data_IF_452140682220
#
_entry.id   IF_452140682220
#
_cell.length_a   1.000
_cell.length_b   1.000
_cell.length_c   1.000
_cell.angle_alpha   90.00
_cell.angle_beta   90.00
_cell.angle_gamma   90.00
#
_symmetry.space_group_name_H-M   'P 1'
#
loop_
_entity.id
_entity.type
_entity.pdbx_description
1 polymer ?
#
# COMPACT_ATOMS: atom_id res chain seq x y z
N UNK A 1 41.39 -27.68 -15.88
CA UNK A 1 40.83 -26.51 -16.85
C UNK A 1 40.64 -25.90 -15.77
N UNK A 2 40.85 -24.27 -15.90
CA UNK A 2 40.62 -23.15 -15.06
C UNK A 2 39.62 -22.46 -16.34
N UNK A 3 38.66 -23.39 -16.33
CA UNK A 3 37.14 -21.99 -16.90
C UNK A 3 37.33 -20.63 -16.50
N UNK A 4 37.72 -19.73 -17.31
CA UNK A 4 37.66 -18.11 -16.93
C UNK A 4 36.38 -18.11 -17.36
N UNK A 5 35.77 -17.71 -16.35
CA UNK A 5 34.27 -17.15 -16.06
C UNK A 5 34.48 -16.00 -17.24
N UNK A 6 34.23 -16.09 -18.09
CA UNK A 6 33.66 -14.51 -18.87
C UNK A 6 32.90 -13.54 -17.93
N UNK A 7 33.42 -12.48 -17.88
CA UNK A 7 32.97 -11.30 -17.01
C UNK A 7 32.09 -10.64 -17.35
N UNK A 8 30.69 -10.37 -17.47
CA UNK A 8 29.34 -9.98 -18.12
C UNK A 8 29.82 -8.27 -17.94
N UNK A 9 30.42 -7.79 -19.38
CA UNK A 9 30.07 -6.31 -19.44
C UNK A 9 28.67 -5.15 -18.89
N UNK A 10 29.04 -5.02 -17.91
CA UNK A 10 27.20 -4.10 -17.81
C UNK A 10 27.68 -2.61 -17.72
N UNK A 11 26.96 -2.43 -18.95
CA UNK A 11 27.08 -0.57 -18.69
C UNK A 11 25.86 0.24 -19.03
N UNK A 12 25.47 1.57 -18.93
CA UNK A 12 24.38 2.10 -18.51
C UNK A 12 24.05 3.51 -19.75
N UNK A 13 23.00 2.66 -21.07
CA UNK A 13 22.88 4.00 -21.41
C UNK A 13 21.82 3.59 -21.92
N UNK A 14 21.18 4.87 -22.13
CA UNK A 14 20.20 5.35 -22.71
C UNK A 14 19.39 4.67 -23.58
N UNK A 15 18.20 4.25 -23.85
CA UNK A 15 17.45 3.68 -25.07
C UNK A 15 17.59 4.85 -26.64
N UNK A 16 17.81 4.53 -27.68
CA UNK A 16 17.91 5.49 -28.69
C UNK A 16 16.46 5.54 -29.32
N UNK A 17 16.72 6.51 -29.54
CA UNK A 17 15.11 7.20 -29.83
C UNK A 17 14.31 6.83 -31.20
N UNK A 18 14.81 6.25 -31.73
CA UNK A 18 14.62 5.42 -32.59
C UNK A 18 14.14 3.70 -32.14
N UNK A 19 14.60 3.30 -30.77
CA UNK A 19 14.76 1.91 -30.67
C UNK A 19 13.27 1.75 -30.48
N UNK A 20 12.72 0.24 -31.18
CA UNK A 20 10.96 -0.13 -31.12
C UNK A 20 11.44 -1.09 -29.75
N UNK A 21 10.10 -0.56 -29.01
CA UNK A 21 10.33 -1.67 -27.83
C UNK A 21 8.89 -2.77 -28.66
N UNK A 22 9.45 -3.81 -27.82
CA UNK A 22 8.40 -4.89 -28.21
C UNK A 22 6.95 -4.63 -27.05
N UNK A 23 5.81 -4.54 -27.73
CA UNK A 23 4.63 -4.34 -27.47
C UNK A 23 3.21 -5.69 -28.01
N UNK A 24 3.89 -6.75 -27.47
CA UNK A 24 3.29 -7.75 -27.25
C UNK A 24 2.60 -7.66 -25.91
N UNK A 25 0.89 -8.12 -26.26
CA UNK A 25 0.34 -7.93 -25.01
C UNK A 25 0.54 -9.35 -24.05
N UNK A 26 0.93 -9.08 -23.24
CA UNK A 26 1.62 -10.31 -21.97
C UNK A 26 -0.15 -10.08 -20.76
N UNK A 27 -0.32 -9.23 -20.64
CA UNK A 27 -1.18 -9.12 -19.70
C UNK A 27 -2.33 -9.84 -19.31
N UNK A 28 -2.56 -10.59 -18.01
CA UNK A 28 -3.33 -10.94 -17.74
C UNK A 28 -4.59 -10.11 -17.31
N UNK A 29 -6.06 -10.04 -17.48
CA UNK A 29 -6.81 -8.70 -17.14
C UNK A 29 -6.43 -9.06 -15.50
N UNK A 30 -6.58 -9.40 -14.43
CA UNK A 30 -6.12 -8.84 -13.27
C UNK A 30 -5.01 -8.48 -13.08
N UNK A 31 -3.37 -8.58 -13.81
CA UNK A 31 -2.40 -7.74 -13.39
C UNK A 31 -2.54 -6.29 -13.26
N UNK A 32 -3.01 -5.31 -14.23
CA UNK A 32 -3.47 -4.18 -13.56
C UNK A 32 -4.36 -3.96 -12.63
N UNK A 33 -5.01 -4.30 -12.14
CA UNK A 33 -6.03 -4.51 -10.82
C UNK A 33 -4.91 -4.30 -9.66
N UNK A 34 -3.80 -5.52 -9.59
CA UNK A 34 -2.80 -6.12 -8.41
C UNK A 34 -1.81 -4.71 -8.64
N UNK A 35 -1.46 -4.48 -9.79
CA UNK A 35 -0.27 -3.42 -9.45
C UNK A 35 -1.03 -2.14 -8.83
N UNK A 36 -2.22 -1.70 -9.74
CA UNK A 36 -2.80 -0.76 -9.10
C UNK A 36 -2.84 -0.42 -7.37
N UNK A 37 -3.65 -1.67 -7.38
CA UNK A 37 -3.86 -1.52 -6.20
C UNK A 37 -2.19 -1.98 -4.53
N UNK A 38 -0.77 -1.87 -5.27
CA UNK A 38 0.00 -1.59 -4.67
C UNK A 38 0.62 -0.57 -4.38
N UNK A 39 0.49 0.12 -5.97
CA UNK A 39 0.95 1.87 -6.22
C UNK A 39 -0.52 2.37 -4.79
N UNK A 40 -1.47 2.48 -5.33
CA UNK A 40 -2.38 3.63 -4.43
C UNK A 40 -2.39 3.42 -3.35
N UNK A 41 -2.04 1.94 -2.57
CA UNK A 41 -1.78 2.59 -1.29
C UNK A 41 -0.13 2.82 -0.73
N UNK A 42 0.80 2.97 -1.69
CA UNK A 42 1.86 3.45 -1.44
C UNK A 42 1.57 5.16 -1.17
N UNK A 43 1.20 5.78 -2.52
CA UNK A 43 1.04 6.94 -2.93
C UNK A 43 0.21 7.53 -1.27
N UNK A 44 -1.04 6.57 -1.05
CA UNK A 44 -2.22 7.52 -0.08
C UNK A 44 -1.22 7.67 0.87
N UNK A 45 -0.29 6.64 1.56
CA UNK A 45 0.86 6.54 2.62
C UNK A 45 1.49 7.74 2.78
N UNK A 46 2.11 8.41 1.04
CA UNK A 46 3.29 9.02 1.26
C UNK A 46 4.36 8.31 0.87
N UNK A 47 4.43 6.83 0.79
CA UNK A 47 5.40 5.93 0.57
C UNK A 47 5.60 6.01 -0.89
N UNK A 48 5.40 6.92 -1.88
CA UNK A 48 5.66 7.61 -3.56
C UNK A 48 5.73 8.87 -3.41
N UNK A 49 6.98 9.41 -2.94
CA UNK A 49 7.29 10.93 -2.78
C UNK A 49 7.22 11.39 -4.47
N UNK A 50 7.43 12.20 -4.89
CA UNK A 50 7.53 12.55 -6.56
C UNK A 50 9.24 12.19 -6.86
N UNK A 51 10.24 11.97 -6.07
CA UNK A 51 11.20 11.33 -6.14
C UNK A 51 11.19 9.92 -6.40
N UNK A 52 10.62 9.09 -6.30
CA UNK A 52 9.93 7.68 -6.22
C UNK A 52 9.30 7.43 -7.20
N UNK A 53 9.38 6.28 -7.86
CA UNK A 53 8.32 5.68 -9.39
C UNK A 53 8.42 4.41 -9.12
N UNK A 54 6.83 4.38 -9.21
CA UNK A 54 6.22 2.61 -8.89
C UNK A 54 5.76 2.64 -10.71
N UNK A 55 6.38 1.52 -11.52
CA UNK A 55 5.87 1.15 -12.48
C UNK A 55 5.04 -0.38 -12.98
N UNK A 56 4.38 -0.10 -13.89
CA UNK A 56 3.94 -1.36 -14.19
C UNK A 56 4.06 -1.63 -15.57
N UNK A 57 4.25 -3.16 -16.27
CA UNK A 57 4.48 -3.53 -16.88
C UNK A 57 5.96 -2.51 -18.21
N UNK A 58 6.89 -2.31 -17.45
CA UNK A 58 7.24 -0.80 -17.63
C UNK A 58 9.08 -1.27 -18.20
N UNK A 59 9.46 -0.78 -19.18
CA UNK A 59 10.97 -1.59 -19.13
C UNK A 59 12.18 -0.39 -18.75
N UNK A 60 13.17 -1.56 -18.00
CA UNK A 60 14.20 -1.28 -17.37
C UNK A 60 15.24 -1.84 -18.07
N UNK A 61 16.36 -1.22 -18.26
CA UNK A 61 16.73 -0.91 -19.57
C UNK A 61 18.06 -1.15 -18.97
N UNK A 62 19.75 -1.82 -19.58
CA UNK A 62 20.88 -2.02 -19.28
C UNK A 62 21.54 -2.27 -20.85
N UNK A 63 22.62 -1.88 -21.06
CA UNK A 63 23.57 -2.75 -21.98
C UNK A 63 24.54 -3.73 -21.43
N UNK A 64 24.57 -5.00 -21.93
CA UNK A 64 25.16 -6.18 -21.28
C UNK A 64 25.98 -6.94 -22.46
N UNK A 65 27.05 -6.82 -22.53
CA UNK A 65 28.15 -7.12 -23.58
C UNK A 65 27.66 -6.50 -24.80
N UNK A 66 27.45 -5.21 -24.84
CA UNK A 66 27.78 -4.03 -25.51
C UNK A 66 25.77 -4.05 -26.58
N UNK A 67 25.08 -4.59 -25.89
CA UNK A 67 23.54 -5.13 -26.69
C UNK A 67 22.70 -4.58 -25.77
N UNK A 68 21.54 -3.88 -26.29
CA UNK A 68 20.69 -3.59 -24.76
C UNK A 68 20.04 -4.55 -25.10
N UNK A 69 19.25 -5.08 -23.60
CA UNK A 69 18.97 -5.86 -22.86
C UNK A 69 17.23 -4.90 -22.18
N UNK A 70 16.35 -5.17 -21.92
CA UNK A 70 15.14 -4.57 -21.75
C UNK A 70 14.53 -5.36 -21.16
N UNK A 71 14.00 -5.43 -19.49
CA UNK A 71 12.77 -6.27 -19.37
C UNK A 71 11.95 -5.56 -18.27
N UNK A 72 10.45 -5.67 -18.49
CA UNK A 72 8.89 -5.31 -18.04
C UNK A 72 8.39 -6.31 -16.60
N UNK A 73 8.93 -5.76 -15.82
CA UNK A 73 8.60 -6.55 -14.49
C UNK A 73 6.51 -6.25 -14.28
N UNK A 74 6.10 -6.66 -14.23
CA UNK A 74 4.62 -7.09 -14.01
C UNK A 74 4.86 -5.45 -12.47
N UNK A 75 5.55 -5.46 -11.73
CA UNK A 75 5.71 -4.01 -10.65
C UNK A 75 6.97 -4.21 -10.10
N UNK A 76 6.85 -2.61 -10.14
CA UNK A 76 8.12 -2.04 -10.03
C UNK A 76 8.36 -0.88 -8.95
N UNK A 77 9.52 -1.15 -8.10
CA UNK A 77 9.30 0.54 -7.30
C UNK A 77 11.10 0.59 -7.00
N UNK A 78 11.17 2.04 -7.64
CA UNK A 78 12.35 3.05 -7.37
C UNK A 78 12.57 3.94 -6.43
N UNK A 79 13.43 3.84 -5.33
CA UNK A 79 13.21 4.66 -4.01
C UNK A 79 13.37 6.23 -4.88
N UNK A 80 14.24 6.36 -5.70
CA UNK A 80 14.79 7.63 -6.24
C UNK A 80 15.36 7.63 -7.32
N UNK A 81 14.32 8.09 -8.10
CA UNK A 81 14.89 9.33 -9.46
C UNK A 81 15.74 10.71 -9.56
N UNK A 82 16.67 10.81 -11.16
CA UNK A 82 17.50 11.86 -10.31
C UNK A 82 17.31 12.74 -11.87
N UNK A 83 16.37 12.42 -11.93
CA UNK A 83 15.79 12.87 -13.55
C UNK A 83 14.32 13.56 -13.39
N UNK A 84 13.54 14.37 -14.51
CA UNK A 84 12.48 14.67 -14.63
C UNK A 84 11.60 13.58 -14.82
N UNK A 85 10.14 13.55 -14.64
CA UNK A 85 8.96 12.01 -15.13
C UNK A 85 9.14 12.17 -16.77
N UNK A 86 9.08 13.26 -17.40
CA UNK A 86 9.24 13.43 -18.94
C UNK A 86 10.45 12.76 -19.41
N UNK A 87 11.31 12.54 -18.81
CA UNK A 87 12.33 11.89 -19.32
C UNK A 87 12.88 10.67 -19.28
N UNK A 88 11.98 9.73 -18.16
CA UNK A 88 11.36 8.75 -18.11
C UNK A 88 10.03 8.51 -18.57
N UNK A 89 9.95 8.26 -20.13
CA UNK A 89 8.24 8.46 -20.53
C UNK A 89 8.53 6.86 -20.94
N UNK A 90 9.35 6.75 -21.52
CA UNK A 90 9.38 5.52 -22.16
C UNK A 90 10.30 4.37 -21.36
N UNK A 91 11.21 4.38 -21.58
CA UNK A 91 11.89 3.69 -20.46
C UNK A 91 12.65 4.21 -19.50
N UNK A 92 13.26 2.83 -18.61
CA UNK A 92 14.25 3.46 -17.60
C UNK A 92 15.65 2.93 -17.02
N UNK A 93 16.69 3.67 -17.17
CA UNK A 93 17.88 3.34 -17.10
C UNK A 93 18.37 3.67 -15.63
N UNK A 94 18.59 2.41 -15.02
CA UNK A 94 19.44 2.82 -13.78
C UNK A 94 20.80 3.19 -14.07
N UNK A 95 21.54 3.98 -12.95
CA UNK A 95 22.61 4.78 -12.94
C UNK A 95 22.47 6.21 -13.49
N UNK A 96 21.47 6.10 -14.77
CA UNK A 96 21.27 7.56 -15.61
C UNK A 96 19.99 8.43 -15.16
N UNK A 97 19.10 7.54 -15.00
CA UNK A 97 17.81 8.01 -14.53
C UNK A 97 17.43 8.39 -12.91
N UNK A 98 18.45 7.36 -12.15
CA UNK A 98 18.46 7.12 -10.75
C UNK A 98 18.66 6.28 -10.41
N UNK A 99 18.27 5.17 -9.46
CA UNK A 99 18.56 4.23 -8.21
C UNK A 99 18.05 2.88 -9.13
N UNK A 100 18.48 1.82 -8.78
CA UNK A 100 18.31 0.63 -9.20
C UNK A 100 16.89 0.25 -8.42
N UNK A 101 15.84 -0.54 -9.20
CA UNK A 101 14.93 -1.05 -8.20
C UNK A 101 15.01 -1.44 -7.28
N UNK A 102 14.62 -1.54 -6.05
CA UNK A 102 14.53 -1.68 -4.59
C UNK A 102 13.58 -3.20 -4.59
N UNK A 103 12.84 -3.14 -5.73
CA UNK A 103 12.15 -4.10 -5.78
C UNK A 103 11.18 -4.60 -7.33
N UNK A 104 11.43 -5.64 -7.77
CA UNK A 104 10.41 -6.02 -8.87
C UNK A 104 9.65 -6.98 -8.71
N UNK A 105 8.53 -7.33 -9.11
CA UNK A 105 7.48 -8.40 -8.78
C UNK A 105 7.10 -8.81 -10.41
N UNK A 106 6.76 -10.02 -10.33
CA UNK A 106 6.03 -10.61 -11.59
C UNK A 106 4.72 -11.14 -10.96
N UNK A 107 3.67 -11.05 -11.57
CA UNK A 107 2.27 -12.20 -11.28
C UNK A 107 2.16 -13.34 -12.14
N UNK A 108 2.13 -14.32 -11.92
CA UNK A 108 1.63 -15.76 -12.39
C UNK A 108 0.74 -16.21 -12.75
N UNK A 109 0.26 -16.19 -14.47
CA UNK A 109 -1.28 -16.49 -14.45
C UNK A 109 -1.35 -18.11 -14.58
N UNK A 110 -0.43 -19.04 -14.76
CA UNK A 110 -0.34 -20.35 -15.03
C UNK A 110 0.55 -20.82 -14.10
N UNK A 111 0.51 -22.25 -13.91
CA UNK A 111 1.48 -22.82 -12.88
C UNK A 111 2.62 -23.55 -13.75
N UNK A 112 2.29 -23.21 -14.89
CA UNK A 112 3.85 -23.90 -16.02
C UNK A 112 4.67 -22.71 -15.80
N UNK A 113 6.10 -23.10 -14.56
CA UNK A 113 7.18 -22.30 -14.51
C UNK A 113 8.13 -22.30 -15.26
N UNK A 114 7.63 -22.29 -16.59
CA UNK A 114 8.31 -21.84 -17.56
C UNK A 114 8.92 -20.36 -18.19
N UNK A 115 8.15 -19.75 -17.35
CA UNK A 115 8.56 -18.25 -17.44
C UNK A 115 9.22 -17.41 -16.42
N UNK A 116 10.16 -18.68 -15.66
CA UNK A 116 11.51 -18.50 -15.12
C UNK A 116 12.80 -18.81 -15.74
N UNK A 117 13.04 -18.70 -16.79
CA UNK A 117 14.47 -18.34 -17.41
C UNK A 117 15.73 -18.29 -16.34
N UNK A 118 16.88 -19.03 -15.73
CA UNK A 118 17.90 -18.84 -15.57
C UNK A 118 18.88 -18.72 -16.66
N UNK A 119 18.58 -18.45 -17.74
CA UNK A 119 18.91 -18.27 -19.30
C UNK A 119 20.19 -16.93 -19.38
N UNK A 120 21.61 -17.50 -19.40
CA UNK A 120 22.68 -16.57 -19.17
C UNK A 120 22.42 -15.96 -21.03
N UNK A 121 22.03 -17.12 -21.56
CA UNK A 121 22.15 -16.55 -23.25
C UNK A 121 21.54 -15.22 -23.36
N UNK A 122 21.48 -14.28 -24.67
CA UNK A 122 20.85 -13.40 -25.09
C UNK A 122 19.17 -13.94 -25.83
N UNK A 123 18.54 -13.54 -25.50
CA UNK A 123 18.39 -12.19 -24.45
C UNK A 123 18.16 -12.87 -23.21
N UNK A 124 18.77 -12.33 -21.82
CA UNK A 124 18.66 -13.18 -20.87
C UNK A 124 17.44 -13.29 -19.77
N UNK A 125 17.25 -14.50 -19.92
CA UNK A 125 16.06 -14.48 -19.11
C UNK A 125 16.02 -13.53 -17.55
N UNK A 126 14.62 -12.97 -17.29
CA UNK A 126 14.31 -12.23 -16.07
C UNK A 126 15.18 -12.49 -14.94
N UNK A 127 15.18 -14.08 -14.36
CA UNK A 127 15.80 -13.95 -13.22
C UNK A 127 17.67 -13.68 -13.16
N UNK A 128 18.28 -14.08 -14.25
CA UNK A 128 19.53 -13.37 -14.28
C UNK A 128 19.57 -12.15 -14.62
N UNK A 129 18.59 -11.57 -15.43
CA UNK A 129 19.12 -10.16 -15.38
C UNK A 129 18.46 -9.03 -14.05
N UNK A 130 17.20 -9.69 -13.40
CA UNK A 130 17.28 -9.03 -12.08
C UNK A 130 18.16 -8.87 -11.43
N UNK A 131 18.93 -10.26 -10.69
CA UNK A 131 19.70 -11.06 -10.40
C UNK A 131 21.26 -10.90 -10.17
N UNK A 132 21.61 -11.07 -11.91
CA UNK A 132 23.69 -10.83 -11.78
C UNK A 132 23.99 -9.38 -12.93
N UNK A 133 22.66 -8.59 -13.60
CA UNK A 133 22.40 -7.17 -14.31
C UNK A 133 22.27 -6.20 -13.22
N UNK A 134 21.00 -6.33 -12.66
CA UNK A 134 20.30 -5.09 -12.18
C UNK A 134 20.56 -5.06 -10.66
N UNK A 135 20.94 -6.34 -10.25
CA UNK A 135 21.28 -6.82 -8.48
C UNK A 135 20.12 -5.93 -8.01
N UNK A 136 18.96 -6.31 -8.22
CA UNK A 136 17.78 -5.66 -7.54
C UNK A 136 17.42 -6.18 -6.08
N UNK A 137 17.50 -5.40 -4.81
CA UNK A 137 17.29 -5.91 -3.53
C UNK A 137 16.47 -7.36 -3.09
N UNK A 138 14.87 -6.99 -4.18
CA UNK A 138 14.36 -7.92 -3.75
C UNK A 138 13.10 -7.94 -4.46
N UNK A 139 13.54 -9.56 -5.45
CA UNK A 139 12.34 -10.16 -6.22
C UNK A 139 11.41 -10.79 -5.83
N UNK A 140 10.45 -10.80 -6.40
CA UNK A 140 8.85 -10.97 -5.75
C UNK A 140 8.04 -11.73 -6.66
N UNK A 141 7.65 -12.88 -6.59
CA UNK A 141 6.86 -13.63 -7.50
C UNK A 141 5.06 -13.98 -6.65
N UNK A 142 4.22 -13.87 -7.29
CA UNK A 142 3.28 -13.93 -6.90
C UNK A 142 2.33 -14.45 -7.52
N UNK A 143 1.34 -15.39 -7.23
CA UNK A 143 0.74 -16.27 -7.63
C UNK A 143 -1.16 -15.75 -7.03
N UNK A 144 -1.69 -14.91 -7.58
CA UNK A 144 -2.69 -13.76 -7.16
C UNK A 144 -3.78 -15.27 -7.30
N UNK A 145 -4.12 -16.47 -7.47
CA UNK A 145 -5.23 -17.11 -7.45
C UNK A 145 -5.44 -18.60 -6.54
N UNK A 146 -3.62 -18.81 -6.48
CA UNK A 146 -3.71 -19.76 -4.90
C UNK A 146 -2.88 -18.91 -3.63
N UNK A 147 -2.18 -17.19 -3.90
CA UNK A 147 -2.22 -16.93 -3.02
C UNK A 147 -1.12 -16.98 -2.30
N UNK A 148 -0.01 -17.48 -3.42
CA UNK A 148 1.43 -18.43 -3.33
C UNK A 148 2.41 -16.49 -3.90
N UNK A 149 3.60 -16.95 -2.08
CA UNK A 149 4.00 -15.35 -2.37
C UNK A 149 5.50 -16.02 -2.20
N UNK A 150 6.39 -15.62 -2.92
CA UNK A 150 8.05 -16.05 -2.60
C UNK A 150 8.43 -14.88 -3.01
N UNK A 151 9.70 -14.45 -1.81
CA UNK A 151 10.09 -13.43 -1.67
C UNK A 151 11.91 -13.92 -1.82
N UNK A 152 12.70 -13.19 -3.20
CA UNK A 152 13.91 -13.26 -2.95
C UNK A 152 14.83 -12.47 -2.56
N UNK A 153 15.66 -12.34 -1.54
CA UNK A 153 16.27 -11.16 -1.86
C UNK A 153 18.10 -11.26 -1.81
N UNK A 154 18.58 -10.37 -2.30
CA UNK A 154 20.21 -10.17 -3.18
C UNK A 154 20.92 -10.50 -1.94
N UNK A 155 21.74 -11.71 -2.10
CA UNK A 155 22.78 -11.58 -0.84
C UNK A 155 24.46 -10.84 -1.49
N UNK A 156 24.94 -10.70 -0.22
CA UNK A 156 26.37 -9.98 -0.64
C UNK A 156 27.29 -10.70 -1.29
N UNK A 157 26.81 -11.58 -1.57
CA UNK A 157 27.48 -13.14 -2.85
C UNK A 157 27.28 -12.79 -4.16
N UNK A 158 25.85 -11.71 -4.29
CA UNK A 158 25.60 -11.50 -5.83
C UNK A 158 24.31 -12.74 -6.55
N UNK A 159 24.02 -13.45 -5.11
CA UNK A 159 22.63 -14.34 -5.38
C UNK A 159 21.71 -14.19 -4.92
N UNK A 160 20.47 -14.31 -5.42
CA UNK A 160 19.07 -14.30 -4.75
C UNK A 160 18.74 -15.36 -3.85
N UNK A 161 18.31 -15.33 -2.33
CA UNK A 161 17.76 -16.31 -1.69
C UNK A 161 16.79 -16.50 -0.98
N UNK A 162 15.83 -17.45 -1.21
CA UNK A 162 14.45 -17.56 -0.99
C UNK A 162 13.99 -17.33 0.63
N UNK A 163 13.20 -16.34 1.12
CA UNK A 163 12.97 -15.51 2.35
C UNK A 163 11.96 -16.34 2.85
N UNK A 164 12.15 -16.29 4.43
CA UNK A 164 10.98 -17.36 4.85
C UNK A 164 10.38 -16.15 5.28
N UNK A 165 9.03 -15.98 5.70
CA UNK A 165 7.90 -15.00 6.16
C UNK A 165 8.14 -15.00 7.82
N UNK A 166 8.17 -13.57 8.56
CA UNK A 166 7.49 -13.33 9.82
C UNK A 166 6.07 -14.39 10.41
N UNK A 167 6.34 -14.41 11.82
CA UNK A 167 5.25 -14.95 12.58
C UNK A 167 3.73 -14.80 11.74
N UNK A 168 3.96 -13.56 11.07
CA UNK A 168 2.48 -13.03 10.30
C UNK A 168 2.56 -13.48 8.96
N UNK A 169 3.03 -13.96 8.38
CA UNK A 169 3.27 -14.13 6.87
C UNK A 169 3.21 -13.08 6.31
N UNK A 170 4.25 -11.88 6.86
CA UNK A 170 4.10 -10.81 6.12
C UNK A 170 6.34 -11.14 6.06
N UNK A 171 6.75 -10.23 4.94
CA UNK A 171 8.14 -9.84 4.62
C UNK A 171 8.39 -8.60 4.79
N UNK A 172 9.25 -8.19 6.04
CA UNK A 172 9.88 -6.66 5.37
C UNK A 172 11.08 -6.72 4.59
N UNK A 173 10.13 -5.54 4.12
CA UNK A 173 11.69 -4.98 3.17
C UNK A 173 12.32 -3.89 3.07
N UNK A 174 13.61 -3.87 3.73
CA UNK A 174 14.38 -2.70 4.44
C UNK A 174 14.09 -1.64 3.28
N UNK A 175 13.99 -1.58 2.38
CA UNK A 175 14.40 -0.48 1.59
C UNK A 175 13.16 0.46 1.13
N UNK A 176 12.17 -0.19 1.16
CA UNK A 176 10.74 0.29 1.49
C UNK A 176 10.27 0.95 3.28
N UNK A 177 11.08 0.07 3.98
CA UNK A 177 10.60 0.26 5.07
C UNK A 177 9.22 -0.14 5.44
N UNK A 178 8.77 -1.17 5.03
CA UNK A 178 7.17 -2.07 4.69
C UNK A 178 7.43 -3.42 4.72
N UNK A 179 6.43 -4.04 5.29
CA UNK A 179 6.13 -5.00 5.04
C UNK A 179 4.69 -5.46 4.24
N UNK A 180 5.73 -6.46 3.45
CA UNK A 180 4.25 -7.07 2.48
C UNK A 180 3.72 -8.45 2.17
N UNK A 181 2.49 -8.62 2.45
CA UNK A 181 1.77 -10.09 2.58
C UNK A 181 0.48 -10.41 1.74
N UNK A 182 0.36 -11.48 1.97
CA UNK A 182 -0.84 -12.00 0.89
C UNK A 182 -2.24 -11.65 1.87
N UNK A 183 -3.38 -10.88 1.12
CA UNK A 183 -4.45 -11.25 1.60
C UNK A 183 -5.65 -11.26 1.24
N UNK A 184 -6.78 -12.60 1.73
CA UNK A 184 -7.36 -12.89 0.85
C UNK A 184 -9.03 -11.87 1.18
N UNK A 185 -9.47 -11.57 0.00
CA UNK A 185 -10.41 -10.53 -0.02
C UNK A 185 -11.07 -10.12 -1.18
N UNK A 186 -11.87 -8.69 -1.55
CA UNK A 186 -12.65 -8.44 -2.78
C UNK A 186 -11.98 -6.65 -2.64
N UNK A 187 -11.93 -6.90 -3.91
CA UNK A 187 -11.60 -5.35 -4.77
C UNK A 187 -12.03 -5.28 -5.80
N UNK A 188 -12.46 -4.30 -6.30
CA UNK A 188 -13.33 -4.18 -7.83
C UNK A 188 -13.79 -5.26 -8.92
N UNK A 189 -14.50 -5.91 -7.49
CA UNK A 189 -15.36 -6.99 -8.25
C UNK A 189 -14.29 -8.26 -8.38
N UNK A 190 -13.56 -8.27 -8.40
CA UNK A 190 -12.18 -9.51 -8.21
C UNK A 190 -12.31 -9.67 -6.67
N UNK A 191 -12.77 -11.32 -6.41
CA UNK A 191 -12.18 -11.76 -5.10
C UNK A 191 -11.27 -12.80 -5.14
N UNK A 192 -10.39 -12.42 -4.41
CA UNK A 192 -8.70 -13.59 -4.48
C UNK A 192 -7.95 -13.39 -3.50
N UNK A 193 -7.01 -13.56 -4.01
CA UNK A 193 -5.52 -13.07 -3.15
C UNK A 193 -5.02 -11.57 -3.83
N UNK A 194 -4.66 -10.85 -2.58
CA UNK A 194 -4.07 -9.63 -2.99
C UNK A 194 -2.49 -9.43 -2.28
N UNK A 195 -2.02 -8.65 -2.47
CA UNK A 195 -0.38 -7.79 -1.97
C UNK A 195 -0.87 -6.77 -1.33
N UNK A 196 -0.54 -6.58 -0.04
CA UNK A 196 -0.61 -5.70 0.61
C UNK A 196 0.22 -5.03 1.42
N UNK A 197 0.53 -4.08 1.70
CA UNK A 197 1.89 -3.11 2.74
C UNK A 197 1.41 -2.94 3.79
N UNK A 198 2.18 -3.52 4.97
CA UNK A 198 2.23 -2.66 6.35
C UNK A 198 3.28 -1.56 6.58
N UNK A 199 3.04 -0.39 7.96
CA UNK A 199 4.23 -0.11 7.86
C UNK A 199 4.80 -1.28 9.14
N UNK A 200 5.78 -0.10 9.69
CA UNK A 200 6.95 -0.88 10.77
C UNK A 200 6.30 -1.37 12.13
N UNK A 201 5.12 -0.30 12.62
CA UNK A 201 4.52 -0.70 13.52
C UNK A 201 3.03 -1.66 13.24
N UNK A 202 2.96 -2.24 12.24
CA UNK A 202 2.03 -3.11 11.46
C UNK A 202 0.78 -2.62 11.16
N UNK A 203 0.56 -1.59 11.14
CA UNK A 203 -0.43 -0.97 10.26
C UNK A 203 -0.70 -0.99 9.17
N UNK A 204 -2.00 -1.01 8.31
CA UNK A 204 -1.92 -1.32 6.72
C UNK A 204 -2.07 -0.63 6.11
N UNK A 205 -1.37 -0.56 5.13
CA UNK A 205 -1.39 0.93 4.43
C UNK A 205 -2.84 0.39 3.55
N UNK A 206 -3.55 1.62 3.58
CA UNK A 206 -5.16 1.23 3.23
C UNK A 206 -5.49 2.22 1.50
N UNK A 207 -6.21 1.26 1.20
CA UNK A 207 -6.82 1.52 -0.45
C UNK A 207 -7.81 2.65 0.02
N UNK A 208 -8.19 3.70 -1.08
CA UNK A 208 -8.62 4.79 -1.00
C UNK A 208 -10.10 4.55 -0.71
N UNK A 209 -10.60 3.30 -0.94
CA UNK A 209 -12.24 2.84 -0.51
C UNK A 209 -12.27 2.56 0.83
N UNK A 210 -11.10 2.41 1.28
CA UNK A 210 -11.12 1.90 2.79
C UNK A 210 -10.44 2.92 3.85
N UNK A 211 -10.05 4.08 3.23
CA UNK A 211 -9.82 5.36 3.93
C UNK A 211 -10.89 6.03 3.92
N UNK A 212 -11.61 6.26 2.81
CA UNK A 212 -13.24 6.77 3.14
C UNK A 212 -14.20 6.03 3.95
N UNK A 213 -14.48 4.87 4.02
CA UNK A 213 -15.27 4.28 4.86
C UNK A 213 -14.72 4.42 6.23
N UNK A 214 -13.30 4.32 6.38
CA UNK A 214 -13.35 4.57 7.78
C UNK A 214 -13.80 6.26 8.36
N UNK A 215 -13.14 7.32 7.42
CA UNK A 215 -13.80 8.29 7.50
C UNK A 215 -15.16 8.71 7.73
N UNK A 216 -15.77 7.92 6.85
CA UNK A 216 -17.57 7.96 7.14
C UNK A 216 -17.88 7.26 8.36
N UNK A 217 -17.62 6.33 8.63
CA UNK A 217 -17.63 5.92 10.63
C UNK A 217 -17.16 6.34 11.31
N UNK A 218 -15.93 7.50 11.90
CA UNK A 218 -15.73 8.19 12.10
C UNK A 218 -16.57 9.86 11.56
N UNK A 219 -17.00 10.07 11.15
CA UNK A 219 -17.93 10.89 11.20
C UNK A 219 -19.39 10.65 11.85
N UNK A 220 -19.85 9.36 11.70
CA UNK A 220 -20.66 8.81 11.67
C UNK A 220 -20.88 8.82 13.75
N UNK A 221 -19.79 8.64 13.96
CA UNK A 221 -19.25 8.29 15.12
C UNK A 221 -19.71 9.05 16.30
N UNK A 222 -19.28 10.57 15.56
CA UNK A 222 -18.90 11.74 16.07
C UNK A 222 -20.34 11.82 16.32
N UNK A 223 -21.23 12.43 14.71
CA UNK A 223 -22.58 12.88 14.85
C UNK A 223 -23.79 12.12 16.20
N UNK A 224 -23.23 10.57 16.18
CA UNK A 224 -23.99 10.19 17.35
C UNK A 224 -23.23 10.45 18.61
N UNK A 225 -21.95 10.94 19.22
CA UNK A 225 -21.93 11.08 20.70
C UNK A 225 -22.22 12.73 20.64
N UNK A 226 -22.52 13.82 19.30
CA UNK A 226 -23.09 14.94 19.80
C UNK A 226 -24.52 15.10 19.48
N UNK A 227 -25.11 14.03 19.58
CA UNK A 227 -26.38 13.80 19.61
C UNK A 227 -26.68 13.50 20.91
N UNK A 228 -26.20 12.33 21.16
CA UNK A 228 -26.17 11.74 22.63
C UNK A 228 -25.79 12.72 23.78
N UNK A 229 -25.00 14.31 23.67
CA UNK A 229 -24.61 15.07 24.31
C UNK A 229 -25.84 15.91 24.18
N UNK A 230 -26.11 16.35 22.99
CA UNK A 230 -27.88 17.39 23.15
C UNK A 230 -28.87 16.51 23.82
N UNK A 231 -29.04 15.09 24.02
CA UNK A 231 -30.52 14.60 24.61
C UNK A 231 -29.96 14.78 26.34
N UNK A 232 -28.84 14.60 27.04
CA UNK A 232 -28.21 14.59 27.75
C UNK A 232 -28.88 16.13 28.62
N UNK A 233 -28.17 17.18 27.71
CA UNK A 233 -28.41 18.55 28.04
C UNK A 233 -29.72 19.27 27.96
N UNK A 234 -30.56 18.44 27.23
CA UNK A 234 -31.99 18.51 27.16
C UNK A 234 -32.88 18.31 28.27
N UNK A 235 -32.83 16.68 29.09
CA UNK A 235 -32.84 15.94 29.67
C UNK A 235 -32.48 16.76 31.05
N UNK A 236 -31.25 17.01 31.34
CA UNK A 236 -31.06 17.85 32.21
C UNK A 236 -31.48 19.45 32.40
N UNK A 237 -31.70 19.81 31.71
CA UNK A 237 -32.70 21.19 31.75
C UNK A 237 -34.32 20.76 31.89
N UNK A 238 -34.93 19.98 31.21
CA UNK A 238 -36.28 19.39 31.62
C UNK A 238 -35.99 19.17 33.02
N UNK A 239 -35.39 18.50 33.45
CA UNK A 239 -35.12 17.78 35.21
C UNK A 239 -34.87 18.97 35.95
N UNK A 240 -34.11 20.14 35.37
CA UNK A 240 -33.96 21.29 36.34
C UNK A 240 -35.10 22.51 35.87
N UNK A 241 -35.72 22.42 35.17
CA UNK A 241 -37.31 23.17 34.89
C UNK A 241 -38.04 22.71 35.89
N UNK A 242 -38.36 21.70 35.78
CA UNK A 242 -39.27 20.58 36.79
C UNK A 242 -38.92 21.21 38.38
N UNK A 243 -37.84 20.85 38.38
CA UNK A 243 -37.33 21.06 39.65
C UNK A 243 -37.62 22.38 40.44
N UNK A 244 -37.46 23.50 39.66
CA UNK A 244 -37.84 24.71 39.71
C UNK A 244 -39.37 25.18 40.07
N UNK A 245 -39.94 24.51 38.95
CA UNK A 245 -41.56 24.24 39.22
C UNK A 245 -42.50 23.46 40.48
N UNK A 246 -41.53 22.61 40.73
CA UNK A 246 -41.75 21.85 41.76
C UNK A 246 -41.73 23.26 43.32
N UNK A 247 -40.70 23.81 43.42
CA UNK A 247 -40.27 24.43 44.43
C UNK A 247 -41.17 25.33 44.12
N UNK A 248 -41.43 26.31 43.21
CA UNK A 248 -42.10 27.48 43.20
C UNK A 248 -43.60 26.95 43.61
N UNK A 249 -43.78 25.61 43.20
CA UNK A 249 -45.68 25.20 43.66
C UNK A 249 -45.80 24.90 45.47
N UNK A 250 -44.36 24.51 46.08
CA UNK A 250 -44.78 24.40 47.01
C UNK A 250 -44.20 25.33 47.93
N UNK A 251 -43.74 26.68 47.38
CA UNK A 251 -43.81 27.60 48.06
C UNK A 251 -44.82 28.50 48.22
N UNK A 252 -45.77 28.62 47.04
CA UNK A 252 -47.08 29.00 47.37
C UNK A 252 -48.23 28.26 47.99
N UNK A 253 -47.94 26.84 47.87
CA UNK A 253 -48.78 26.36 49.10
C UNK A 253 -48.58 26.51 50.27
N UNK A 254 -47.29 26.77 50.93
CA UNK A 254 -46.62 27.21 52.26
C UNK A 254 -47.56 28.34 52.13
N UNK A 255 -47.19 29.43 51.61
CA UNK A 255 -47.84 30.78 51.63
C UNK A 255 -49.40 30.69 51.83
N UNK A 256 -49.79 29.78 51.62
CA UNK A 256 -51.79 30.02 51.14
C UNK A 256 -51.63 29.17 52.99
N UNK A 257 -51.12 27.99 52.85
CA UNK A 257 -51.13 27.22 54.57
C UNK A 257 -51.03 28.38 55.72
N UNK A 258 -50.30 29.36 55.10
CA UNK A 258 -49.68 30.64 56.82
C UNK A 258 -50.58 31.13 56.50
N UNK A 259 -51.52 32.09 55.29
CA UNK A 259 -52.50 32.62 55.44
C UNK A 259 -53.69 32.19 56.28
N UNK A 260 -53.88 30.97 55.18
CA UNK A 260 -55.08 30.24 56.27
C UNK A 260 -54.65 29.91 57.88
N UNK A 261 -54.07 29.80 58.40
CA UNK A 261 -53.60 29.83 59.88
C UNK A 261 -53.75 30.79 60.74
N UNK A 262 -53.24 31.66 59.99
CA UNK A 262 -53.47 33.19 60.28
C UNK A 262 -54.57 33.51 60.29
N UNK A 263 -55.54 33.89 59.39
CA UNK A 263 -57.31 33.87 59.16
C UNK A 263 -57.95 32.78 60.00
N UNK A 264 -57.32 31.56 60.41
CA UNK A 264 -57.98 30.78 61.34
C UNK A 264 -57.52 31.45 63.33
N UNK A 265 -56.93 32.42 63.52
CA UNK A 265 -56.68 32.88 64.76
C UNK A 265 -55.55 31.72 65.25
N UNK A 266 -55.01 30.99 65.05
CA UNK A 266 -54.15 30.12 65.51
C UNK A 266 -52.67 30.64 64.93
N UNK A 267 -52.21 31.54 65.55
CA UNK A 267 -50.53 32.61 65.94
C UNK A 267 -49.58 31.59 66.89
N UNK A 268 -49.31 30.91 67.04
CA UNK A 268 -47.79 30.54 67.03
C UNK A 268 -47.48 28.97 66.53
#
# INVERSE_FOLDING_TARGET
MVVSASTTKITWELLPEDFVLDDEPVDNVNQPSLAAALTESLELAGKLPETALATTNYGICATVNGKFVIKAPDWAYVPQITVSREQIQRSYTPHKQGQIPAVVMEFLSDSDGSEYSNKHTYPPGKWFYYEQVLQVPNYIIFQPDIGELEIYHLQENGHYKLRSPSENNRYWLTEMELFIGVWPGKRENRQGYWLRWWDQDGNLLLWGSELVQQERLAKEQERLAKEQERLAKETAQQEANQERLAKETALKRLEELEKRLRDAGISD
#
